data_IF_746338538439
#
_entry.id   IF_746338538439
#
_cell.length_a   1.000
_cell.length_b   1.000
_cell.length_c   1.000
_cell.angle_alpha   90.00
_cell.angle_beta   90.00
_cell.angle_gamma   90.00
#
_symmetry.space_group_name_H-M   'P 1'
#
loop_
_entity.id
_entity.type
_entity.pdbx_description
1 polymer ?
#
# COMPACT_ATOMS: atom_id res chain seq x y z
N UNK A 1 1.63 -0.47 -14.12
CA UNK A 1 2.55 -0.55 -15.71
C UNK A 1 3.63 0.77 -16.06
N UNK A 2 4.39 0.81 -16.40
CA UNK A 2 4.92 2.07 -16.79
C UNK A 2 5.96 1.86 -18.33
N UNK A 3 5.12 3.04 -19.28
CA UNK A 3 5.89 3.14 -20.18
C UNK A 3 7.06 4.34 -20.28
N UNK A 4 8.78 3.83 -20.68
CA UNK A 4 9.23 4.18 -20.18
C UNK A 4 9.50 5.62 -21.12
N UNK A 5 9.39 5.38 -22.11
CA UNK A 5 9.62 6.05 -23.57
C UNK A 5 8.87 7.83 -23.29
N UNK A 6 7.39 6.90 -23.03
CA UNK A 6 6.23 8.13 -22.91
C UNK A 6 6.03 8.71 -21.65
N UNK A 7 6.53 7.94 -20.17
CA UNK A 7 6.43 7.95 -18.85
C UNK A 7 4.94 8.38 -18.60
N UNK A 8 3.99 7.01 -19.00
CA UNK A 8 2.89 6.96 -18.75
C UNK A 8 2.70 5.78 -17.87
N UNK A 9 1.75 6.23 -17.09
CA UNK A 9 1.60 5.11 -15.68
C UNK A 9 0.47 4.57 -16.18
N UNK A 10 0.48 3.11 -15.86
CA UNK A 10 -1.23 2.66 -15.48
C UNK A 10 -1.61 1.50 -15.23
N UNK A 11 -2.53 2.02 -14.38
CA UNK A 11 -3.11 0.71 -13.00
C UNK A 11 -3.19 -0.47 -13.78
N UNK A 12 -3.29 -1.69 -13.27
CA UNK A 12 -3.08 -2.65 -13.71
C UNK A 12 -3.56 -3.72 -12.94
N UNK A 13 -3.98 -5.15 -13.00
CA UNK A 13 -4.30 -5.88 -11.79
C UNK A 13 -5.77 -5.44 -11.01
N UNK A 14 -6.59 -5.60 -11.88
CA UNK A 14 -7.87 -5.17 -10.92
C UNK A 14 -8.56 -6.58 -10.16
N UNK A 15 -7.98 -7.79 -10.23
CA UNK A 15 -8.35 -9.15 -9.74
C UNK A 15 -8.59 -8.89 -8.37
N UNK A 16 -8.11 -8.09 -7.12
CA UNK A 16 -8.76 -8.10 -6.11
C UNK A 16 -10.08 -6.24 -5.82
N UNK A 17 -10.19 -5.80 -7.05
CA UNK A 17 -10.72 -4.32 -7.15
C UNK A 17 -12.31 -4.83 -6.97
N UNK A 18 -12.82 -3.93 -5.93
CA UNK A 18 -14.34 -4.11 -6.18
C UNK A 18 -14.93 -2.66 -5.54
N UNK A 19 -16.18 -2.80 -6.20
CA UNK A 19 -17.22 -1.28 -5.73
C UNK A 19 -17.67 -1.34 -4.31
N UNK A 20 -17.30 -0.60 -3.50
CA UNK A 20 -17.60 -0.68 -2.51
C UNK A 20 -19.06 0.32 -2.18
N UNK A 21 -20.12 -0.74 -1.51
CA UNK A 21 -21.45 -0.13 -1.14
C UNK A 21 -21.54 -0.04 0.16
N UNK A 22 -21.92 1.07 0.60
CA UNK A 22 -22.04 1.63 2.15
C UNK A 22 -23.01 0.74 3.08
N UNK A 23 -22.50 0.32 3.93
CA UNK A 23 -23.43 -1.17 4.88
C UNK A 23 -22.95 -2.19 4.19
N UNK A 24 -22.23 -2.51 3.36
CA UNK A 24 -21.72 -3.93 3.15
C UNK A 24 -20.12 -4.57 3.18
N UNK A 25 -20.30 -5.31 3.90
CA UNK A 25 -19.15 -5.73 4.68
C UNK A 25 -18.17 -6.36 3.65
N UNK A 26 -16.75 -6.17 3.79
CA UNK A 26 -15.69 -6.26 3.11
C UNK A 26 -14.66 -7.13 3.50
N UNK A 27 -14.18 -7.95 3.22
CA UNK A 27 -12.70 -8.71 3.17
C UNK A 27 -12.12 -7.81 3.98
N UNK A 28 -11.04 -7.82 5.05
CA UNK A 28 -10.38 -6.86 5.64
C UNK A 28 -8.72 -7.29 5.28
N UNK A 29 -8.86 -8.50 5.39
CA UNK A 29 -7.22 -9.06 5.01
C UNK A 29 -7.34 -9.32 3.30
N UNK A 30 -7.09 -7.90 2.73
CA UNK A 30 -6.75 -7.41 1.37
C UNK A 30 -5.68 -6.49 0.97
N UNK A 31 -4.92 -6.30 0.21
CA UNK A 31 -3.90 -5.86 -0.49
C UNK A 31 -2.29 -6.45 0.19
N UNK A 32 -1.65 -6.16 -0.62
CA UNK A 32 0.12 -6.65 -0.08
C UNK A 32 0.41 -6.20 1.24
N UNK A 33 1.59 -6.44 1.91
CA UNK A 33 1.46 -6.09 3.28
C UNK A 33 2.21 -4.62 3.65
N UNK A 34 2.65 -4.89 2.79
CA UNK A 34 3.93 -3.03 3.24
C UNK A 34 2.73 -1.78 2.42
N UNK A 35 1.45 -2.29 1.84
CA UNK A 35 1.01 -1.27 1.21
C UNK A 35 -0.62 -1.25 1.82
N UNK A 36 -0.50 -1.74 3.07
CA UNK A 36 -2.17 -2.39 3.83
C UNK A 36 -2.12 -1.30 4.82
N UNK A 37 -3.67 -0.60 4.89
CA UNK A 37 -3.62 0.50 5.46
C UNK A 37 -4.26 0.05 7.07
N UNK A 38 -4.20 0.94 7.96
CA UNK A 38 -4.37 0.31 9.50
C UNK A 38 -5.60 0.27 9.66
N UNK A 39 -6.14 0.40 9.65
CA UNK A 39 -8.21 -0.29 9.46
C UNK A 39 -8.05 -1.33 9.13
N UNK A 40 -7.37 -2.05 7.99
CA UNK A 40 -7.27 -3.18 7.54
C UNK A 40 -6.96 -4.16 8.53
N UNK A 41 -5.33 -3.77 9.19
CA UNK A 41 -4.79 -4.60 9.88
C UNK A 41 -5.44 -4.57 11.25
N UNK A 42 -6.00 -3.55 11.53
CA UNK A 42 -7.49 -3.83 12.81
C UNK A 42 -8.61 -4.34 12.56
N UNK A 43 -8.52 -5.18 11.13
CA UNK A 43 -9.80 -6.05 10.89
C UNK A 43 -10.64 -5.24 9.98
N UNK A 44 -11.55 -4.28 9.84
CA UNK A 44 -12.80 -3.33 9.75
C UNK A 44 -12.86 -3.67 8.39
N UNK A 45 -14.26 -3.96 7.98
CA UNK A 45 -15.05 -4.87 7.11
C UNK A 45 -15.92 -3.54 6.57
N UNK A 46 -15.45 -2.42 6.71
CA UNK A 46 -16.31 -1.22 6.61
C UNK A 46 -15.36 -0.35 6.42
N UNK A 47 -14.73 -0.07 5.52
CA UNK A 47 -13.57 0.88 4.88
C UNK A 47 -13.75 1.64 3.77
N UNK A 48 -13.13 2.41 3.37
CA UNK A 48 -13.46 3.25 2.15
C UNK A 48 -12.53 3.09 0.72
N UNK A 49 -12.44 3.68 -0.15
CA UNK A 49 -11.46 4.05 -1.13
C UNK A 49 -10.26 4.92 -0.23
N UNK A 50 -10.39 5.33 0.94
CA UNK A 50 -9.18 6.07 1.74
C UNK A 50 -7.78 4.52 1.58
N UNK A 51 -8.29 3.91 1.61
CA UNK A 51 -7.28 2.49 1.88
C UNK A 51 -6.54 2.47 0.57
N UNK A 52 -6.66 2.95 -0.79
CA UNK A 52 -5.76 2.92 -1.81
C UNK A 52 -5.12 4.44 -1.81
N UNK A 53 -5.44 5.30 -1.15
CA UNK A 53 -4.56 6.57 -0.97
C UNK A 53 -3.22 6.03 0.20
N UNK A 54 -3.93 5.57 1.46
CA UNK A 54 -2.76 4.74 1.97
C UNK A 54 -1.69 3.97 1.41
N UNK A 55 -2.00 2.89 0.48
CA UNK A 55 -1.39 2.53 -0.44
C UNK A 55 -0.56 3.17 -1.02
N UNK A 56 -0.90 4.49 -2.19
CA UNK A 56 -0.50 4.89 -2.47
C UNK A 56 0.94 5.97 -1.96
N UNK A 57 0.70 6.49 -0.99
CA UNK A 57 1.41 7.07 0.20
C UNK A 57 2.59 6.32 0.42
N UNK A 58 2.21 5.06 0.74
CA UNK A 58 3.67 4.13 0.72
C UNK A 58 4.45 4.07 -0.29
N UNK A 59 3.97 3.60 -1.21
CA UNK A 59 4.66 3.41 -2.90
C UNK A 59 5.23 5.13 -3.10
N UNK A 60 4.82 6.21 -2.78
CA UNK A 60 5.38 7.64 -3.02
C UNK A 60 6.58 7.61 -2.09
N UNK A 61 6.40 7.35 -0.99
CA UNK A 61 7.63 7.50 0.10
C UNK A 61 8.65 6.49 -0.23
N UNK A 62 7.62 5.06 -0.68
CA UNK A 62 9.35 3.75 -1.07
C UNK A 62 9.80 4.71 -2.66
N UNK A 63 9.63 5.52 -3.18
CA UNK A 63 10.05 5.88 -4.74
C UNK A 63 11.11 7.10 -4.22
N UNK A 64 10.56 8.19 -2.89
CA UNK A 64 11.32 8.79 -2.36
C UNK A 64 12.52 8.54 -1.44
N UNK A 65 12.32 7.45 -0.73
CA UNK A 65 13.12 6.82 0.21
C UNK A 65 14.46 6.17 -0.24
N UNK A 66 14.14 5.33 -1.47
CA UNK A 66 14.51 4.74 -2.57
C UNK A 66 16.14 5.52 -3.46
N UNK A 67 16.20 6.89 -3.13
CA UNK A 67 16.89 7.52 -4.27
C UNK A 67 18.08 8.21 -3.57
N UNK A 68 18.18 7.71 -1.85
CA UNK A 68 19.37 7.93 -1.11
C UNK A 68 20.47 7.49 -1.11
N UNK A 69 20.90 6.37 -1.52
CA UNK A 69 21.71 5.24 -2.25
C UNK A 69 22.13 5.12 -3.47
N UNK A 70 22.96 6.15 -4.01
CA UNK A 70 23.38 5.86 -5.57
C UNK A 70 23.60 4.82 -5.80
N UNK A 71 24.38 3.44 -5.01
CA UNK A 71 24.81 2.66 -5.22
C UNK A 71 24.19 1.25 -5.31
N UNK A 72 22.92 0.83 -4.79
CA UNK A 72 22.21 0.18 -4.85
C UNK A 72 20.75 0.33 -4.87
N UNK A 73 19.77 0.29 -6.20
CA UNK A 73 18.70 1.01 -6.04
C UNK A 73 17.60 -0.55 -4.93
N UNK A 74 18.27 -0.13 -4.00
CA UNK A 74 16.93 -1.08 -2.99
C UNK A 74 15.77 -0.06 -2.53
N UNK A 75 14.49 -0.54 -3.39
CA UNK A 75 13.43 -0.44 -2.88
C UNK A 75 13.13 -0.52 -1.31
N UNK A 76 13.16 -0.09 -0.52
CA UNK A 76 12.73 -0.76 0.82
C UNK A 76 11.64 0.05 0.91
N UNK A 77 10.61 -1.15 1.66
CA UNK A 77 9.41 -0.35 1.82
C UNK A 77 9.28 0.34 3.14
N UNK A 78 8.19 1.65 3.21
CA UNK A 78 7.95 2.60 3.97
C UNK A 78 8.16 1.21 5.23
N UNK A 79 7.14 0.66 5.29
CA UNK A 79 6.82 -0.19 6.31
C UNK A 79 7.14 -1.63 6.38
N UNK A 80 8.15 -2.23 6.67
CA UNK A 80 8.77 -3.43 7.02
C UNK A 80 8.37 -4.47 7.91
N UNK A 81 6.85 -4.67 7.84
CA UNK A 81 6.36 -6.12 8.95
C UNK A 81 6.60 -7.35 8.22
N UNK A 82 7.05 -8.30 9.13
CA UNK A 82 7.00 -9.63 8.94
C UNK A 82 5.67 -10.22 9.27
N UNK A 83 4.61 -9.56 10.09
CA UNK A 83 3.15 -9.70 10.72
C UNK A 83 2.60 -8.82 10.47
N UNK A 84 1.35 -8.63 10.96
CA UNK A 84 0.01 -7.68 10.81
C UNK A 84 0.63 -6.30 12.34
N UNK A 85 0.98 -7.29 13.11
CA UNK A 85 1.88 -6.68 14.54
C UNK A 85 2.50 -5.66 14.22
N UNK A 86 4.01 -6.47 13.58
CA UNK A 86 5.52 -5.74 13.31
C UNK A 86 4.87 -4.49 11.76
N UNK A 87 4.06 -5.08 11.44
CA UNK A 87 3.50 -3.61 10.03
C UNK A 87 2.66 -2.71 10.97
N UNK A 88 1.89 -2.76 11.62
CA UNK A 88 1.51 -1.51 12.87
C UNK A 88 2.66 -1.06 13.35
N UNK A 89 3.38 -1.92 14.16
CA UNK A 89 4.43 -1.07 15.00
C UNK A 89 5.57 -0.30 13.87
N UNK A 90 5.52 -0.71 12.63
CA UNK A 90 6.77 0.08 11.64
C UNK A 90 5.81 1.37 11.40
N UNK A 91 4.31 1.43 11.29
CA UNK A 91 3.58 2.84 11.14
C UNK A 91 3.42 3.52 12.63
N UNK A 92 3.68 2.94 13.70
CA UNK A 92 3.79 3.90 15.06
C UNK A 92 4.78 4.23 14.90
N UNK A 93 5.58 3.77 14.57
CA UNK A 93 7.11 3.99 14.86
C UNK A 93 7.33 6.15 14.02
N UNK A 94 6.67 6.77 13.11
CA UNK A 94 6.86 7.81 12.52
C UNK A 94 5.60 8.84 13.24
#
# INVERSE_FOLDING_TARGET
MVDPLTHQVKLCDFGSAKVLVKGEANISYICSRYYRAPELIFGATEYTTSIDIWSAGCVLAELLLGQHDRILIICQPLFPGDSAVNQLVEIIKV
#
